data_IF_216524744923
#
_entry.id   IF_216524744923
#
_cell.length_a   1.000
_cell.length_b   1.000
_cell.length_c   1.000
_cell.angle_alpha   90.00
_cell.angle_beta   90.00
_cell.angle_gamma   90.00
#
_symmetry.space_group_name_H-M   'P 1'
#
loop_
_entity.id
_entity.type
_entity.pdbx_description
1 polymer ?
#
# COMPACT_ATOMS: atom_id res chain seq x y z
N UNK A 1 13.16 15.07 -3.07
CA UNK A 1 12.59 13.64 -3.57
C UNK A 1 11.05 13.97 -4.17
N UNK A 2 11.11 13.33 -5.33
CA UNK A 2 9.08 13.46 -5.85
C UNK A 2 8.31 12.04 -5.87
N UNK A 3 7.19 12.01 -5.25
CA UNK A 3 6.75 11.05 -5.13
C UNK A 3 5.42 10.94 -6.24
N UNK A 4 5.40 10.37 -6.99
CA UNK A 4 4.51 10.54 -7.79
C UNK A 4 3.39 8.93 -7.21
N UNK A 5 2.21 9.94 -7.20
CA UNK A 5 1.13 8.14 -6.52
C UNK A 5 0.08 8.31 -7.52
N UNK A 6 -0.97 8.07 -6.80
CA UNK A 6 -2.17 7.20 -6.60
C UNK A 6 -2.53 7.59 -5.16
N UNK A 7 -3.67 8.37 -4.88
CA UNK A 7 -4.15 8.33 -3.42
C UNK A 7 -4.31 7.25 -2.89
N UNK A 8 -4.98 6.30 -3.89
CA UNK A 8 -5.45 4.70 -3.40
C UNK A 8 -4.75 3.72 -3.62
N UNK A 9 -3.25 3.73 -4.34
CA UNK A 9 -2.58 2.87 -4.15
C UNK A 9 -1.79 2.86 -3.21
N UNK A 10 -2.24 1.21 -2.47
CA UNK A 10 -1.63 0.72 -1.43
C UNK A 10 -0.20 0.52 -1.55
N UNK A 11 0.72 0.39 -3.02
CA UNK A 11 1.56 0.48 -2.86
C UNK A 11 2.45 1.93 -2.94
N UNK A 12 1.78 2.64 -3.35
CA UNK A 12 2.49 3.99 -3.23
C UNK A 12 2.25 4.63 -1.65
N UNK A 13 0.97 3.99 -0.97
CA UNK A 13 1.57 4.12 0.80
C UNK A 13 2.44 3.26 1.23
N UNK A 14 2.86 1.77 0.58
CA UNK A 14 4.30 1.46 1.11
C UNK A 14 5.39 2.36 1.31
N UNK A 15 5.15 2.68 -0.14
CA UNK A 15 6.61 3.42 -0.59
C UNK A 15 6.81 4.90 0.70
N UNK A 16 5.60 5.48 0.47
CA UNK A 16 5.75 7.08 1.24
C UNK A 16 5.59 6.47 2.53
N UNK A 17 4.99 5.55 3.37
CA UNK A 17 5.55 4.86 4.68
C UNK A 17 6.82 4.63 4.76
N UNK A 18 7.79 3.83 4.04
CA UNK A 18 8.92 3.66 3.91
C UNK A 18 9.69 4.87 4.09
N UNK A 19 9.43 5.75 3.08
CA UNK A 19 10.49 7.37 3.39
C UNK A 19 10.40 8.10 4.86
N UNK A 20 8.85 7.84 5.53
CA UNK A 20 7.88 8.57 6.77
C UNK A 20 9.21 7.94 7.71
N UNK A 21 9.16 6.69 7.77
CA UNK A 21 10.23 5.89 8.56
C UNK A 21 11.75 6.26 8.77
N UNK A 22 12.22 6.48 7.39
CA UNK A 22 13.46 6.98 7.58
C UNK A 22 13.82 8.36 7.43
N UNK A 23 12.79 8.94 8.00
CA UNK A 23 12.79 10.30 8.14
C UNK A 23 12.81 11.49 6.92
N UNK A 24 12.70 11.19 5.25
CA UNK A 24 12.68 11.78 4.26
C UNK A 24 11.67 12.43 4.14
N UNK A 25 12.40 13.42 3.61
CA UNK A 25 11.68 14.61 2.75
C UNK A 25 11.52 14.53 1.59
N UNK A 26 10.24 14.27 1.11
CA UNK A 26 9.50 14.22 -0.24
C UNK A 26 8.37 15.26 -0.39
N UNK A 27 8.02 16.00 -1.98
CA UNK A 27 7.30 16.48 -2.53
C UNK A 27 6.13 15.05 -2.95
N UNK A 28 4.86 15.29 -2.36
CA UNK A 28 3.71 14.46 -3.42
C UNK A 28 2.99 15.17 -4.12
N UNK A 29 3.13 14.07 -5.49
CA UNK A 29 2.67 14.19 -6.64
C UNK A 29 1.26 13.79 -6.91
N UNK A 30 0.55 14.09 -7.05
CA UNK A 30 -1.15 13.21 -7.05
C UNK A 30 -0.92 13.14 -8.58
N UNK A 31 -1.16 12.09 -9.09
CA UNK A 31 -1.52 11.85 -10.59
C UNK A 31 -2.91 11.16 -10.63
N UNK A 32 -3.49 12.04 -12.10
CA UNK A 32 -4.81 11.75 -11.98
C UNK A 32 -5.16 10.80 -12.38
N UNK A 33 -5.87 9.77 -12.34
CA UNK A 33 -6.33 8.54 -12.51
C UNK A 33 -6.60 8.32 -13.95
N UNK A 34 -7.08 9.33 -14.88
CA UNK A 34 -7.27 9.47 -16.31
C UNK A 34 -5.82 9.99 -16.99
N UNK A 35 -5.09 10.42 -16.27
CA UNK A 35 -4.28 11.56 -17.13
C UNK A 35 -3.13 11.32 -16.15
N UNK A 36 -2.15 10.64 -17.10
CA UNK A 36 -0.94 10.02 -17.14
C UNK A 36 -0.20 10.90 -17.72
N UNK A 37 0.15 11.47 -18.56
CA UNK A 37 0.89 12.07 -19.52
C UNK A 37 2.31 12.92 -18.97
N UNK A 38 2.23 13.30 -17.61
CA UNK A 38 2.71 13.91 -16.82
C UNK A 38 4.01 12.27 -16.15
N UNK A 39 3.72 11.33 -16.06
CA UNK A 39 3.95 10.19 -15.11
C UNK A 39 4.53 9.65 -16.56
N UNK A 40 4.12 9.74 -17.82
CA UNK A 40 4.89 8.66 -19.04
C UNK A 40 6.23 9.99 -18.98
N UNK A 41 6.17 11.45 -19.13
CA UNK A 41 7.08 12.22 -19.62
C UNK A 41 8.50 11.90 -18.34
N UNK A 42 8.04 11.60 -17.15
CA UNK A 42 9.32 11.36 -15.90
C UNK A 42 9.38 9.69 -15.97
N UNK A 43 8.91 8.94 -16.23
CA UNK A 43 9.22 7.49 -15.76
C UNK A 43 9.18 6.50 -17.32
N UNK A 44 8.72 6.87 -18.54
CA UNK A 44 8.16 6.38 -19.56
C UNK A 44 7.44 5.03 -19.17
N UNK A 45 6.41 4.92 -17.98
CA UNK A 45 5.48 4.54 -17.91
C UNK A 45 4.31 5.09 -17.47
N UNK A 46 3.06 4.13 -17.13
CA UNK A 46 2.11 4.49 -16.78
C UNK A 46 1.56 3.78 -15.51
N UNK A 47 2.36 3.36 -14.81
CA UNK A 47 2.22 2.81 -13.36
C UNK A 47 3.33 3.59 -12.05
N UNK A 48 2.16 3.79 -11.06
CA UNK A 48 2.73 4.73 -9.68
C UNK A 48 3.34 3.44 -8.74
N UNK A 49 3.60 3.19 -7.57
CA UNK A 49 4.36 4.40 -7.73
C UNK A 49 5.77 4.79 -8.60
N UNK A 50 6.09 6.19 -8.38
CA UNK A 50 7.52 6.47 -9.24
C UNK A 50 7.87 7.62 -8.14
N UNK A 51 9.05 6.95 -7.86
CA UNK A 51 10.46 8.32 -6.83
C UNK A 51 11.35 8.43 -7.89
N UNK A 52 11.64 10.22 -8.09
CA UNK A 52 12.18 10.72 -8.36
C UNK A 52 13.28 11.29 -7.18
N UNK A 53 14.51 10.53 -7.28
CA UNK A 53 15.78 10.89 -6.21
C UNK A 53 16.01 12.39 -6.00
N UNK A 54 16.99 12.75 -5.03
CA UNK A 54 17.27 14.58 -5.53
C UNK A 54 18.31 14.50 -6.32
N UNK A 55 19.19 13.42 -6.74
CA UNK A 55 20.04 13.80 -7.49
C UNK A 55 19.63 12.98 -9.14
N UNK A 56 17.64 13.29 -9.55
CA UNK A 56 17.38 12.90 -10.95
C UNK A 56 17.20 11.37 -11.50
N UNK A 57 17.38 10.94 -10.43
CA UNK A 57 17.31 9.67 -10.78
C UNK A 57 15.57 8.85 -10.45
N UNK A 58 15.39 8.29 -11.75
CA UNK A 58 13.89 7.75 -11.44
C UNK A 58 13.77 6.78 -11.23
N UNK A 59 13.02 5.98 -10.23
CA UNK A 59 12.88 4.46 -9.69
C UNK A 59 11.19 4.32 -9.67
N UNK A 60 10.99 3.41 -10.90
CA UNK A 60 9.45 3.29 -10.71
C UNK A 60 9.46 1.60 -10.45
N UNK A 61 8.05 1.01 -9.75
CA UNK A 61 8.04 0.12 -9.33
C UNK A 61 8.47 -0.15 -7.61
N UNK A 62 7.39 -0.39 -6.72
CA UNK A 62 7.75 0.08 -5.39
C UNK A 62 8.54 -1.35 -4.68
N UNK A 63 8.73 -2.45 -5.09
CA UNK A 63 9.99 -3.49 -4.44
C UNK A 63 11.04 -2.73 -4.97
N UNK A 64 11.20 -2.06 -6.32
CA UNK A 64 12.87 -1.44 -6.36
C UNK A 64 12.63 0.08 -6.07
N UNK A 65 11.83 0.46 -5.60
CA UNK A 65 11.87 1.59 -4.91
C UNK A 65 12.37 1.28 -3.25
N UNK A 66 11.67 0.26 -2.84
CA UNK A 66 11.85 0.31 -1.31
C UNK A 66 13.16 -0.54 -1.29
N UNK A 67 13.98 -1.50 -2.52
CA UNK A 67 15.14 -2.32 -2.61
C UNK A 67 15.95 -0.58 -2.72
N UNK A 68 15.97 0.22 -3.48
CA UNK A 68 16.32 1.60 -3.61
C UNK A 68 17.37 2.23 -2.21
N UNK A 69 16.07 1.90 -1.71
CA UNK A 69 15.94 2.82 0.40
C UNK A 69 16.49 1.94 1.03
N UNK A 70 16.50 0.67 1.03
CA UNK A 70 17.00 0.07 1.62
C UNK A 70 18.80 -0.13 1.12
N UNK A 71 19.17 0.14 -0.13
CA UNK A 71 20.54 0.60 0.04
C UNK A 71 21.27 1.64 -0.46
N UNK A 72 20.24 2.30 0.73
CA UNK A 72 20.77 3.68 1.16
C UNK A 72 20.92 4.00 2.31
N UNK A 73 21.41 5.14 2.62
CA UNK A 73 21.39 5.58 3.95
C UNK A 73 20.44 5.25 5.22
N UNK A 74 20.68 4.99 6.29
CA UNK A 74 19.77 4.65 6.91
C UNK A 74 18.89 3.69 6.72
N UNK A 75 18.93 2.87 5.61
CA UNK A 75 18.11 1.77 5.39
C UNK A 75 18.33 0.57 5.88
N UNK A 76 19.15 0.06 6.95
CA UNK A 76 19.14 -1.08 7.77
C UNK A 76 17.68 -0.57 8.87
N UNK A 77 17.65 0.41 9.63
CA UNK A 77 16.49 0.77 9.48
C UNK A 77 14.95 0.09 9.32
N UNK A 78 15.02 0.31 8.13
CA UNK A 78 13.86 -0.32 7.00
C UNK A 78 14.11 -1.95 7.00
N UNK A 79 15.42 -2.67 7.18
CA UNK A 79 15.78 -4.13 6.80
C UNK A 79 16.77 -4.33 7.62
N UNK A 80 17.07 -4.41 9.05
CA UNK A 80 17.92 -5.06 9.71
C UNK A 80 18.69 -6.37 9.19
N UNK A 81 19.93 -6.47 8.73
CA UNK A 81 20.59 -7.41 8.30
C UNK A 81 19.74 -9.11 8.83
N UNK A 82 19.74 -8.74 10.17
CA UNK A 82 19.23 -10.05 10.56
C UNK A 82 17.72 -10.54 10.44
N UNK A 83 17.40 -10.21 10.10
CA UNK A 83 15.86 -10.07 9.69
C UNK A 83 15.40 -9.50 8.10
N UNK A 84 16.32 -9.73 6.98
CA UNK A 84 16.34 -9.41 5.72
C UNK A 84 15.31 -10.12 5.24
N UNK A 85 15.95 -11.38 5.36
CA UNK A 85 14.80 -12.65 4.59
C UNK A 85 13.37 -12.34 5.31
N UNK A 86 13.12 -12.77 6.37
CA UNK A 86 11.88 -12.43 6.56
C UNK A 86 10.44 -10.90 6.31
N UNK A 87 11.59 -10.01 6.67
CA UNK A 87 10.83 -8.71 6.58
C UNK A 87 10.56 -8.58 4.85
N UNK A 88 11.36 -9.02 3.66
CA UNK A 88 11.50 -9.31 2.62
C UNK A 88 9.83 -10.11 2.03
N UNK A 89 10.12 -11.60 2.73
CA UNK A 89 8.77 -12.10 2.62
C UNK A 89 7.34 -11.92 3.06
N UNK A 90 7.82 -11.20 3.97
CA UNK A 90 6.42 -10.79 4.55
C UNK A 90 5.97 -9.56 4.02
N UNK A 91 7.10 -8.73 3.52
CA UNK A 91 6.31 -7.42 2.76
C UNK A 91 5.94 -8.24 0.94
N UNK A 92 6.54 -9.36 0.28
CA UNK A 92 6.14 -10.20 -0.72
C UNK A 92 4.30 -10.57 -0.04
N UNK A 93 4.08 -11.37 1.04
CA UNK A 93 2.81 -11.44 1.89
C UNK A 93 2.12 -10.56 1.01
N UNK A 94 2.00 -9.48 1.65
CA UNK A 94 1.46 -8.23 1.37
C UNK A 94 1.16 -7.71 -0.07
N UNK A 95 2.13 -7.71 -0.76
CA UNK A 95 2.20 -7.12 -2.27
C UNK A 95 1.36 -8.75 -2.73
N UNK A 96 0.90 -9.77 -1.95
CA UNK A 96 0.39 -11.12 -3.10
C UNK A 96 -0.94 -11.12 -2.31
N UNK A 97 -0.85 -12.42 -1.39
CA UNK A 97 -2.17 -12.95 -0.29
C UNK A 97 -2.72 -12.23 -0.52
N UNK A 98 -1.93 -10.92 0.53
CA UNK A 98 -3.00 -9.65 1.52
C UNK A 98 -3.65 -9.50 0.61
N UNK A 99 -2.95 -8.76 -0.33
CA UNK A 99 -3.69 -7.73 -1.00
C UNK A 99 -4.54 -8.35 -2.79
N UNK A 100 -4.17 -9.49 -2.75
CA UNK A 100 -5.27 -9.84 -3.44
C UNK A 100 -7.09 -9.96 -2.85
N UNK A 101 -6.97 -10.10 -1.46
CA UNK A 101 -8.07 -10.18 -0.71
C UNK A 101 -8.66 -8.52 -0.46
N UNK A 102 -7.57 -7.86 0.24
CA UNK A 102 -7.59 -6.47 0.84
C UNK A 102 -8.17 -5.63 -0.75
N UNK A 103 -7.53 -5.97 -1.55
CA UNK A 103 -7.29 -5.13 -3.09
C UNK A 103 -9.21 -5.11 -3.48
N UNK A 104 -9.52 -6.25 -3.27
CA UNK A 104 -11.15 -6.77 -3.83
C UNK A 104 -12.14 -5.86 -2.66
N UNK A 105 -11.73 -5.98 -1.38
CA UNK A 105 -12.31 -5.76 -0.14
C UNK A 105 -12.48 -4.45 -0.49
N UNK A 106 -11.77 -3.24 -0.90
CA UNK A 106 -11.44 -1.94 -1.09
C UNK A 106 -12.21 -1.21 -2.23
N UNK A 107 -11.90 -2.14 -3.38
CA UNK A 107 -11.96 -1.71 -5.14
C UNK A 107 -13.63 -1.09 -4.87
N UNK A 108 -14.80 -1.49 -4.37
CA UNK A 108 -16.09 -0.93 -4.85
C UNK A 108 -16.24 0.27 -3.70
N UNK A 109 -15.12 0.61 -2.82
CA UNK A 109 -15.42 1.77 -2.49
C UNK A 109 -14.24 3.10 -2.75
N UNK A 110 -13.34 2.25 -3.46
CA UNK A 110 -12.33 3.31 -4.59
C UNK A 110 -13.05 3.78 -5.63
N UNK A 111 -13.92 2.60 -6.62
CA UNK A 111 -14.37 3.53 -7.65
C UNK A 111 -15.52 4.63 -7.15
N UNK A 112 -16.03 4.30 -5.72
CA UNK A 112 -17.24 5.58 -5.53
C UNK A 112 -16.39 6.78 -5.39
N UNK A 113 -15.21 6.69 -4.93
CA UNK A 113 -14.70 7.72 -4.65
C UNK A 113 -14.06 8.72 -5.60
N UNK A 114 -13.97 7.69 -6.57
CA UNK A 114 -13.39 8.17 -7.95
C UNK A 114 -14.17 9.76 -8.45
N UNK A 115 -13.31 10.98 -8.65
CA UNK A 115 -13.96 12.15 -8.61
C UNK A 115 -15.07 12.68 -10.12
N UNK A 116 -14.45 11.59 -11.26
CA UNK A 116 -15.07 11.56 -12.44
C UNK A 116 -16.05 10.65 -12.93
N UNK A 117 -16.68 10.70 -14.03
CA UNK A 117 -17.30 9.70 -14.43
C UNK A 117 -16.56 9.32 -15.25
N UNK A 118 -15.74 9.32 -16.25
CA UNK A 118 -14.67 8.74 -16.76
C UNK A 118 -13.83 8.30 -16.16
N UNK A 119 -13.12 8.44 -14.89
CA UNK A 119 -12.59 8.03 -13.83
C UNK A 119 -12.72 6.35 -13.42
N UNK A 120 -14.26 6.65 -13.15
CA UNK A 120 -14.64 5.30 -12.84
C UNK A 120 -15.11 4.73 -13.66
N UNK A 121 -15.31 4.67 -15.20
CA UNK A 121 -15.80 3.45 -15.88
C UNK A 121 -14.52 3.42 -16.59
N UNK A 122 -13.13 3.92 -16.36
CA UNK A 122 -11.76 3.55 -16.52
C UNK A 122 -11.36 2.59 -15.43
N UNK A 123 -11.83 2.97 -14.30
CA UNK A 123 -11.35 1.91 -13.42
C UNK A 123 -11.97 0.65 -13.22
N UNK A 124 -13.78 0.68 -13.74
CA UNK A 124 -14.13 -0.45 -14.16
C UNK A 124 -13.80 -1.34 -14.87
N UNK A 125 -13.42 -0.44 -16.34
CA UNK A 125 -12.62 -1.50 -17.44
C UNK A 125 -11.63 -2.27 -16.99
N UNK A 126 -10.03 -1.55 -16.21
CA UNK A 126 -9.27 -1.86 -16.23
C UNK A 126 -9.48 -3.03 -15.28
N UNK A 127 -10.23 -3.09 -14.54
CA UNK A 127 -10.63 -4.35 -13.11
C UNK A 127 -11.23 -5.28 -13.97
N UNK A 128 -12.52 -5.28 -14.69
CA UNK A 128 -12.87 -6.43 -15.54
C UNK A 128 -12.16 -7.04 -16.60
N UNK A 129 -11.19 -6.43 -17.19
CA UNK A 129 -10.54 -6.99 -17.75
C UNK A 129 -9.51 -8.05 -17.19
N UNK A 130 -8.99 -7.80 -16.39
CA UNK A 130 -8.31 -8.59 -15.67
C UNK A 130 -8.98 -9.68 -14.82
N UNK A 131 -10.05 -9.06 -13.96
CA UNK A 131 -10.88 -10.12 -13.31
C UNK A 131 -12.34 -10.97 -13.26
N UNK A 132 -12.55 -10.52 -14.82
CA UNK A 132 -14.21 -10.50 -15.55
C UNK A 132 -15.04 -9.19 -14.96
N UNK A 133 -16.00 -9.43 -16.01
CA UNK A 133 -16.96 -8.52 -15.99
C UNK A 133 -17.90 -9.11 -14.90
N UNK A 134 -18.75 -7.58 -14.47
CA UNK A 134 -19.15 -7.59 -12.44
C UNK A 134 -18.54 -7.87 -11.58
N UNK A 135 -17.10 -7.54 -11.80
CA UNK A 135 -16.23 -8.29 -10.48
C UNK A 135 -16.06 -7.07 -9.70
N UNK A 136 -16.48 -5.74 -9.46
CA UNK A 136 -16.88 -5.04 -8.97
C UNK A 136 -17.82 -5.21 -8.06
N UNK A 137 -18.89 -5.76 -8.63
CA UNK A 137 -20.47 -5.98 -7.88
C UNK A 137 -20.51 -6.99 -7.39
N UNK A 138 -20.01 -8.28 -7.81
CA UNK A 138 -19.18 -9.25 -6.91
C UNK A 138 -18.43 -9.04 -5.95
N UNK A 139 -17.41 -8.34 -5.45
CA UNK A 139 -17.07 -7.70 -4.23
C UNK A 139 -17.89 -7.24 -3.50
N UNK A 140 -18.47 -6.06 -3.53
CA UNK A 140 -19.61 -5.34 -3.20
C UNK A 140 -20.32 -6.38 -2.53
N UNK A 141 -21.08 -7.58 -3.26
CA UNK A 141 -21.76 -8.32 -2.41
C UNK A 141 -20.96 -9.39 -1.52
N UNK A 142 -19.86 -9.86 -1.71
CA UNK A 142 -18.77 -10.58 -0.81
C UNK A 142 -18.02 -9.92 0.29
N UNK A 143 -18.03 -8.83 0.54
CA UNK A 143 -17.79 -7.63 1.55
C UNK A 143 -17.44 -8.32 2.81
N UNK A 144 -18.61 -9.23 3.68
CA UNK A 144 -18.25 -10.26 4.80
C UNK A 144 -17.18 -11.48 4.51
N UNK A 145 -17.48 -12.13 3.08
CA UNK A 145 -16.50 -12.98 3.49
C UNK A 145 -15.15 -12.49 3.00
N UNK A 146 -14.98 -11.09 2.07
CA UNK A 146 -13.69 -10.86 1.62
C UNK A 146 -12.89 -10.59 3.16
N UNK A 147 -13.96 -10.21 4.01
CA UNK A 147 -13.43 -9.30 5.62
C UNK A 147 -12.62 -10.36 6.60
N UNK A 148 -13.34 -11.82 6.60
CA UNK A 148 -13.47 -12.48 7.28
C UNK A 148 -12.16 -13.52 6.61
N UNK A 149 -11.61 -13.41 5.17
CA UNK A 149 -10.69 -14.24 4.36
C UNK A 149 -9.39 -13.00 4.89
N UNK A 150 -8.97 -11.89 4.78
CA UNK A 150 -8.13 -11.15 5.37
C UNK A 150 -8.22 -10.96 6.80
N UNK A 151 -8.89 -11.17 7.52
CA UNK A 151 -8.88 -11.54 8.94
C UNK A 151 -8.01 -12.50 8.91
N UNK A 152 -8.53 -14.00 8.60
CA UNK A 152 -7.68 -15.41 8.66
C UNK A 152 -6.56 -15.12 7.91
N UNK A 153 -5.76 -14.07 6.63
CA UNK A 153 -4.32 -14.35 6.02
C UNK A 153 -4.31 -12.80 7.32
N UNK A 154 -4.36 -12.50 8.38
CA UNK A 154 -3.92 -11.81 8.86
C UNK A 154 -3.51 -12.16 11.01
N UNK A 155 -3.95 -13.48 10.89
CA UNK A 155 -4.06 -14.05 12.04
C UNK A 155 -2.90 -14.44 12.38
N UNK A 156 -1.76 -14.64 11.80
CA UNK A 156 -0.48 -14.62 12.99
C UNK A 156 0.02 -13.13 13.52
N UNK A 157 -0.10 -12.68 12.27
CA UNK A 157 0.21 -10.51 12.38
C UNK A 157 -0.78 -10.03 14.02
N UNK A 158 -1.46 -10.10 13.49
CA UNK A 158 -2.81 -9.68 15.00
C UNK A 158 -1.84 -10.50 16.37
N UNK A 159 -2.09 -11.70 16.41
CA UNK A 159 -1.29 -12.58 17.29
C UNK A 159 0.23 -11.88 17.89
N UNK A 160 0.51 -11.44 17.28
CA UNK A 160 1.90 -10.73 17.18
C UNK A 160 1.97 -9.69 17.80
N UNK A 161 1.18 -8.75 17.32
CA UNK A 161 0.92 -7.12 17.60
C UNK A 161 0.36 -7.48 18.91
N UNK A 162 -0.50 -8.08 19.61
CA UNK A 162 -0.88 -8.52 21.00
C UNK A 162 0.48 -8.24 21.88
N UNK A 163 1.67 -8.89 21.28
CA UNK A 163 3.03 -8.96 22.21
C UNK A 163 3.54 -8.12 21.81
N UNK A 164 4.23 -7.67 20.66
CA UNK A 164 4.87 -6.35 20.47
C UNK A 164 4.20 -5.12 19.49
N UNK A 165 5.02 -3.92 19.48
CA UNK A 165 4.19 -2.90 18.98
C UNK A 165 4.29 -3.20 17.43
N UNK A 166 5.39 -3.64 16.78
CA UNK A 166 5.48 -3.80 15.19
C UNK A 166 5.74 -4.97 14.68
N UNK A 167 5.44 -5.61 13.47
CA UNK A 167 5.88 -6.30 12.78
C UNK A 167 6.32 -7.79 12.99
N UNK A 168 7.92 -7.04 13.26
CA UNK A 168 8.95 -7.78 13.46
C UNK A 168 9.74 -7.00 14.77
N UNK A 169 9.02 -7.02 16.05
CA UNK A 169 9.51 -6.29 17.17
C UNK A 169 9.21 -4.82 17.81
N UNK A 170 10.58 -4.26 18.07
CA UNK A 170 10.23 -3.18 19.17
C UNK A 170 10.54 -1.76 17.82
N UNK A 171 10.70 -2.04 16.53
CA UNK A 171 11.20 -0.95 15.77
C UNK A 171 10.53 -1.26 14.63
N UNK A 172 9.98 -0.53 14.16
CA UNK A 172 8.68 -0.60 12.57
C UNK A 172 9.92 -0.54 11.53
N UNK A 173 9.64 -1.36 10.53
CA UNK A 173 10.54 -2.16 9.41
C UNK A 173 9.69 -1.80 7.92
N UNK A 174 10.73 -2.54 7.14
CA UNK A 174 9.37 -2.65 5.87
C UNK A 174 8.14 -3.02 5.94
N UNK A 175 8.13 -4.36 6.39
CA UNK A 175 7.17 -5.07 6.79
C UNK A 175 5.90 -4.26 7.50
N UNK A 176 5.93 -3.29 8.45
CA UNK A 176 5.07 -2.53 8.64
C UNK A 176 4.78 -1.43 7.31
N UNK A 177 5.73 -1.17 6.77
CA UNK A 177 5.09 -0.24 5.65
C UNK A 177 4.54 -0.80 4.91
N UNK A 178 4.70 -1.95 4.14
CA UNK A 178 4.02 -2.88 3.56
C UNK A 178 2.60 -3.30 3.63
N UNK A 179 2.19 -3.46 5.21
CA UNK A 179 1.28 -3.91 5.90
C UNK A 179 0.12 -2.52 5.73
N UNK A 180 0.81 -1.38 5.91
CA UNK A 180 0.31 0.08 6.33
C UNK A 180 -0.14 0.28 5.09
N UNK A 181 0.66 0.08 3.86
CA UNK A 181 -0.02 0.04 2.27
C UNK A 181 -1.48 -0.40 1.93
N UNK A 182 -1.69 -2.02 2.81
CA UNK A 182 -2.39 -2.41 2.48
C UNK A 182 -3.81 -1.47 3.16
N UNK A 183 -4.00 -1.53 4.46
CA UNK A 183 -4.57 -0.87 5.45
C UNK A 183 -5.24 0.78 5.08
N UNK A 184 -4.46 1.52 4.67
CA UNK A 184 -4.48 2.64 4.18
C UNK A 184 -5.11 2.51 2.90
N UNK A 185 -4.88 1.93 1.89
CA UNK A 185 -6.16 1.69 0.54
C UNK A 185 -7.54 1.53 1.18
N UNK A 186 -7.60 0.68 2.04
CA UNK A 186 -8.87 -0.44 2.99
C UNK A 186 -9.29 1.28 3.50
N UNK A 187 -8.90 2.13 4.10
CA UNK A 187 -9.39 3.42 4.96
C UNK A 187 -9.68 4.03 4.04
N UNK A 188 -8.41 4.17 2.92
CA UNK A 188 -9.22 5.32 2.09
C UNK A 188 -10.67 4.98 0.82
N UNK A 189 -11.05 3.83 0.43
CA UNK A 189 -11.53 3.14 0.10
C UNK A 189 -13.00 2.94 1.22
N UNK A 190 -12.84 3.84 2.39
CA UNK A 190 -13.82 3.98 3.06
C UNK A 190 -14.47 2.84 4.01
N UNK A 191 -13.39 1.62 4.12
CA UNK A 191 -12.95 0.78 5.39
C UNK A 191 -12.79 0.86 6.57
N UNK A 192 -13.67 0.01 7.23
CA UNK A 192 -13.34 -0.25 8.76
C UNK A 192 -12.14 -1.30 8.84
N UNK A 193 -10.45 -0.57 9.11
CA UNK A 193 -9.68 -1.29 9.34
C UNK A 193 -9.73 -2.27 10.92
N UNK A 194 -10.32 -2.02 11.93
CA UNK A 194 -11.13 -2.59 12.76
C UNK A 194 -12.08 -3.82 12.51
N UNK A 195 -12.36 -4.15 11.76
CA UNK A 195 -13.22 -5.35 11.37
C UNK A 195 -12.41 -6.45 10.88
N UNK A 196 -10.79 -6.17 10.53
CA UNK A 196 -10.03 -7.11 10.03
C UNK A 196 -8.92 -7.38 11.55
N UNK A 197 -9.10 -6.20 12.66
CA UNK A 197 -8.44 -6.49 13.78
C UNK A 197 -8.50 -5.28 14.69
N UNK A 198 -8.62 -5.23 15.78
CA UNK A 198 -8.74 -4.48 17.53
C UNK A 198 -7.31 -3.83 17.02
N UNK A 199 -6.38 -4.38 17.18
CA UNK A 199 -4.81 -4.45 17.38
C UNK A 199 -4.06 -3.78 16.41
N UNK A 200 -4.67 -3.41 14.92
CA UNK A 200 -4.01 -2.67 13.65
C UNK A 200 -4.66 -1.77 13.56
N UNK A 201 -5.40 -0.93 14.45
CA UNK A 201 -5.68 0.27 14.48
C UNK A 201 -4.78 1.09 15.40
N UNK A 202 -4.31 0.26 16.71
CA UNK A 202 -3.01 1.51 17.95
C UNK A 202 -2.00 0.67 17.20
N UNK A 203 -1.73 -0.29 16.03
CA UNK A 203 -0.21 -0.61 15.43
C UNK A 203 -0.40 0.82 14.46
N UNK A 204 -1.59 0.98 13.38
CA UNK A 204 -1.65 2.13 12.96
C UNK A 204 -1.31 3.15 13.37
N UNK A 205 -1.81 3.94 14.22
CA UNK A 205 -1.85 4.88 15.41
C UNK A 205 0.21 5.10 15.48
N UNK A 206 0.64 4.32 15.92
CA UNK A 206 1.96 4.76 16.14
C UNK A 206 2.90 4.39 14.86
N UNK A 207 2.65 4.39 14.04
CA UNK A 207 3.59 4.63 12.63
C UNK A 207 3.30 6.21 12.35
N UNK A 208 4.12 6.70 12.00
CA UNK A 208 4.34 8.09 11.23
C UNK A 208 3.05 8.37 10.46
N UNK A 209 1.87 9.64 10.36
CA UNK A 209 0.78 9.65 9.69
C UNK A 209 -0.07 9.04 10.01
N UNK A 210 0.06 7.60 10.96
CA UNK A 210 -1.09 6.93 10.97
C UNK A 210 -2.30 7.02 11.48
N UNK A 211 -2.31 8.23 12.64
CA UNK A 211 -3.64 8.55 13.05
C UNK A 211 -4.80 9.50 12.55
N UNK A 212 -4.31 9.93 10.95
CA UNK A 212 -5.15 10.90 10.42
C UNK A 212 -6.31 9.88 9.89
#
# INVERSE_FOLDING_TARGET
MKLYRFEHSNYCHKVQMALDLLGRRYELVEVPYGDRAELLSVSGGLRVPVLVLEGGEVVADSRRICARLVAGEGGERLVPPALAGPIWAYADFCDGALEDVVFRLASPGIRRRLSTVADRALFTLVKERRYGEGCLEAWERDQASLADRAREALAPTLETLQRVPFVFGDAPTLADAALYGQLAMLRIAGGEVRRLGKELVGWMERLPGGGD
#
